data_IF_809472939841
#
_entry.id   IF_809472939841
#
_cell.length_a   1.000
_cell.length_b   1.000
_cell.length_c   1.000
_cell.angle_alpha   90.00
_cell.angle_beta   90.00
_cell.angle_gamma   90.00
#
_symmetry.space_group_name_H-M   'P 1'
#
loop_
_entity.id
_entity.type
_entity.pdbx_description
1 polymer ?
#
# COMPACT_ATOMS: atom_id res chain seq x y z
N UNK A 1 -0.76 -7.98 -1.00
CA UNK A 1 -1.79 -7.83 -0.41
C UNK A 1 -2.72 -6.39 -1.16
N UNK A 2 -3.75 -6.16 -0.80
CA UNK A 2 -4.23 -4.23 -1.06
C UNK A 2 -5.10 -4.14 -0.34
N UNK A 3 -5.14 -3.49 0.63
CA UNK A 3 -6.72 -2.67 1.54
C UNK A 3 -6.69 -1.40 1.53
N UNK A 4 -7.59 -0.82 2.21
CA UNK A 4 -8.35 0.32 2.05
C UNK A 4 -8.07 1.06 3.23
N UNK A 5 -7.87 2.42 3.54
CA UNK A 5 -7.73 3.12 4.77
C UNK A 5 -9.27 4.23 4.75
N UNK A 6 -10.24 4.03 5.44
CA UNK A 6 -11.18 5.30 5.44
C UNK A 6 -11.29 6.17 6.07
N UNK A 7 -10.19 6.14 7.17
CA UNK A 7 -10.42 6.98 8.04
C UNK A 7 -8.84 7.95 8.47
N UNK A 8 -7.69 6.89 7.92
CA UNK A 8 -6.12 7.55 8.55
C UNK A 8 -5.16 7.40 7.16
N UNK A 9 -4.32 7.83 7.20
CA UNK A 9 -3.06 7.90 6.30
C UNK A 9 -3.17 6.60 5.71
N UNK A 10 -2.40 6.10 4.37
CA UNK A 10 -2.14 5.21 3.20
C UNK A 10 -0.69 4.79 4.04
N UNK A 11 -0.83 4.10 5.20
CA UNK A 11 0.43 3.67 6.10
C UNK A 11 -0.20 2.74 6.70
N UNK A 12 1.29 1.64 6.91
CA UNK A 12 0.65 0.06 7.40
C UNK A 12 0.46 0.09 9.02
N UNK A 13 -0.62 0.18 9.71
CA UNK A 13 -1.16 -0.16 10.95
C UNK A 13 -0.30 -1.00 12.25
N UNK A 14 -0.61 -0.83 12.60
CA UNK A 14 0.19 -2.62 13.93
C UNK A 14 -0.40 -3.66 13.31
N UNK A 15 -1.72 -3.46 13.51
CA UNK A 15 -2.16 -4.77 13.05
C UNK A 15 -1.68 -5.28 11.53
N UNK A 16 -1.75 -4.76 10.42
CA UNK A 16 -0.75 -4.71 9.25
C UNK A 16 0.48 -5.69 9.43
N UNK A 17 1.60 -4.79 10.20
CA UNK A 17 2.72 -5.83 10.55
C UNK A 17 2.78 -6.84 11.47
N UNK A 18 1.19 -6.92 12.17
CA UNK A 18 1.33 -8.11 12.79
C UNK A 18 1.24 -9.02 12.04
N UNK A 19 0.49 -9.53 10.91
CA UNK A 19 -0.56 -9.86 9.64
C UNK A 19 0.71 -10.28 8.65
N UNK A 20 1.56 -9.15 8.52
CA UNK A 20 2.64 -9.48 7.57
C UNK A 20 3.32 -10.73 7.58
N UNK A 21 2.73 -11.81 6.94
CA UNK A 21 3.41 -12.93 7.11
C UNK A 21 3.78 -13.89 5.67
N UNK A 22 3.41 -13.07 4.92
CA UNK A 22 4.74 -13.20 3.37
C UNK A 22 5.64 -12.00 2.69
N UNK A 23 6.89 -12.44 2.97
CA UNK A 23 7.91 -11.44 3.06
C UNK A 23 8.23 -11.28 1.37
N UNK A 24 7.58 -11.57 0.34
CA UNK A 24 7.70 -11.14 -1.05
C UNK A 24 6.31 -10.32 -1.19
N UNK A 25 5.57 -9.86 -0.28
CA UNK A 25 4.40 -9.14 -0.52
C UNK A 25 4.56 -8.12 -0.69
N UNK A 26 4.00 -7.60 -1.62
CA UNK A 26 3.95 -5.56 -1.88
C UNK A 26 2.49 -5.00 -0.80
N UNK A 27 2.48 -4.63 -0.29
CA UNK A 27 1.51 -4.09 0.64
C UNK A 27 0.73 -2.60 0.15
N UNK A 28 0.16 -2.80 -0.58
CA UNK A 28 -0.03 -1.70 -1.66
C UNK A 28 -1.84 -0.74 -0.61
N UNK A 29 -1.48 0.40 -0.03
CA UNK A 29 -2.48 0.51 0.43
C UNK A 29 -3.24 1.97 -0.03
N UNK A 30 -4.61 2.43 -0.14
CA UNK A 30 -5.34 3.33 -0.28
C UNK A 30 -6.00 3.83 0.63
N UNK A 31 -5.72 5.59 0.95
CA UNK A 31 -6.39 6.04 1.52
C UNK A 31 -7.53 7.30 1.15
N UNK A 32 -8.82 6.91 1.63
CA UNK A 32 -9.99 7.92 1.12
C UNK A 32 -10.29 9.35 2.04
N UNK A 33 -8.97 8.74 3.54
CA UNK A 33 -9.34 10.09 4.85
C UNK A 33 -9.61 11.35 4.15
N UNK A 34 -8.86 11.86 3.08
CA UNK A 34 -8.67 13.10 2.72
C UNK A 34 -9.25 13.59 1.74
N UNK A 35 -10.11 12.75 1.35
CA UNK A 35 -11.52 12.43 -0.47
C UNK A 35 -12.28 13.00 -0.14
N UNK A 36 -13.00 13.64 1.27
CA UNK A 36 -14.19 14.38 1.14
C UNK A 36 -14.18 15.51 0.89
N UNK A 37 -13.27 16.51 0.03
CA UNK A 37 -12.83 17.66 -0.28
C UNK A 37 -11.37 18.19 0.01
N UNK A 38 -10.70 18.13 0.83
CA UNK A 38 -9.16 18.19 1.37
C UNK A 38 -8.08 17.69 0.35
N UNK A 39 -8.12 16.36 -0.56
CA UNK A 39 -7.14 16.41 -1.46
C UNK A 39 -7.20 15.06 -2.46
N UNK A 40 -6.39 14.87 -3.10
CA UNK A 40 -6.38 13.23 -3.67
C UNK A 40 -6.31 11.91 -2.84
N UNK A 41 -6.65 11.44 -3.08
CA UNK A 41 -6.64 9.88 -2.32
C UNK A 41 -5.32 9.46 -2.20
N UNK A 42 -4.71 8.83 -1.35
CA UNK A 42 -3.20 8.54 -1.20
C UNK A 42 -3.16 6.67 -1.66
N UNK A 43 -2.23 6.63 -2.54
CA UNK A 43 -1.84 5.63 -3.03
C UNK A 43 -0.44 5.34 -2.83
N UNK A 44 -0.32 4.02 -2.01
CA UNK A 44 0.97 3.88 -1.65
C UNK A 44 1.73 2.00 -1.10
N UNK A 45 3.03 2.03 -1.39
CA UNK A 45 3.10 0.77 -1.47
C UNK A 45 4.48 0.33 -0.35
N UNK A 46 3.84 -0.78 0.12
CA UNK A 46 5.20 -1.24 1.10
C UNK A 46 5.72 -2.82 0.99
N UNK A 47 6.85 -3.03 1.25
CA UNK A 47 7.55 -4.32 2.12
C UNK A 47 7.20 -4.19 3.50
N UNK A 48 6.97 -5.41 4.18
CA UNK A 48 7.03 -5.51 5.61
C UNK A 48 7.35 -6.85 5.61
N UNK A 49 8.98 -6.91 6.56
CA UNK A 49 9.66 -8.02 6.60
C UNK A 49 9.89 -7.79 7.87
N UNK A 50 10.19 -8.76 8.52
CA UNK A 50 10.30 -9.08 10.24
C UNK A 50 9.78 -7.78 11.13
N UNK A 51 8.58 -7.34 10.92
CA UNK A 51 8.06 -5.80 11.36
C UNK A 51 8.94 -4.65 10.69
N UNK A 52 9.87 -4.72 9.74
CA UNK A 52 10.18 -3.37 9.53
C UNK A 52 9.76 -2.98 8.19
N UNK A 53 8.82 -1.78 7.98
CA UNK A 53 8.12 -1.12 7.28
C UNK A 53 9.01 -0.54 6.14
N UNK A 54 9.44 -0.49 4.88
CA UNK A 54 10.06 -0.20 4.03
C UNK A 54 8.72 0.39 3.08
N UNK A 55 8.71 1.28 2.50
CA UNK A 55 8.04 2.24 0.92
C UNK A 55 8.44 1.96 -0.21
N UNK A 56 8.13 1.43 -0.91
CA UNK A 56 8.70 1.44 -2.34
C UNK A 56 7.70 2.50 -2.81
N UNK A 57 8.38 2.84 -4.15
CA UNK A 57 8.03 3.63 -5.40
C UNK A 57 7.28 3.13 -6.13
N UNK A 58 6.01 3.37 -6.98
CA UNK A 58 5.06 2.62 -8.05
C UNK A 58 5.28 3.71 -8.95
N UNK A 59 5.09 2.81 -10.05
CA UNK A 59 4.76 3.47 -11.60
C UNK A 59 3.46 2.51 -12.18
N UNK A 60 3.22 3.52 -12.76
CA UNK A 60 2.14 3.06 -13.52
C UNK A 60 2.20 2.58 -14.75
N UNK A 61 2.12 1.57 -14.81
CA UNK A 61 2.40 0.94 -16.58
C UNK A 61 1.22 1.14 -17.50
N UNK A 62 1.16 1.52 -18.68
CA UNK A 62 0.03 1.64 -19.59
C UNK A 62 -0.42 0.07 -19.92
N UNK A 63 0.61 -1.20 -19.76
CA UNK A 63 0.39 -2.28 -20.11
C UNK A 63 1.92 -3.12 -19.74
N UNK A 64 1.10 -4.11 -19.64
CA UNK A 64 2.23 -5.11 -19.27
C UNK A 64 2.85 -5.94 -20.41
N UNK A 65 3.71 -6.47 -20.30
CA UNK A 65 4.08 -7.41 -21.41
C UNK A 65 4.07 -8.49 -21.41
N UNK A 66 3.36 -9.15 -23.02
CA UNK A 66 2.81 -10.38 -23.04
C UNK A 66 3.84 -11.37 -22.50
N UNK A 67 3.06 -12.23 -21.74
CA UNK A 67 4.21 -13.90 -20.79
C UNK A 67 4.26 -14.45 -22.29
N UNK A 68 5.52 -14.31 -22.26
CA UNK A 68 6.20 -15.45 -23.37
C UNK A 68 6.13 -16.99 -23.03
#
# INVERSE_FOLDING_TARGET
VYHSHTATEAYPSRTDVTYANEPNAHYVLVSTADTDGAGPFQFRSFRIVDGEITEEDVQLVAEYPAAD
#
